data_IF_807581464531
#
_entry.id   IF_807581464531
#
_cell.length_a   1.000
_cell.length_b   1.000
_cell.length_c   1.000
_cell.angle_alpha   90.00
_cell.angle_beta   90.00
_cell.angle_gamma   90.00
#
_symmetry.space_group_name_H-M   'P 1'
#
loop_
_entity.id
_entity.type
_entity.pdbx_description
1 polymer ?
#
# COMPACT_ATOMS: atom_id res chain seq x y z
N UNK A 1 10.03 -4.06 9.44
CA UNK A 1 9.39 -2.62 8.65
C UNK A 1 8.07 -2.72 7.98
N UNK A 2 7.67 -1.94 7.12
CA UNK A 2 6.02 -2.34 6.59
C UNK A 2 6.28 -3.52 5.35
N UNK A 3 7.68 -3.62 4.29
CA UNK A 3 7.65 -4.89 3.68
C UNK A 3 7.06 -6.54 4.30
N UNK A 4 7.37 -6.46 6.13
CA UNK A 4 7.59 -7.50 6.65
C UNK A 4 6.19 -7.75 6.97
N UNK A 5 5.23 -6.89 6.64
CA UNK A 5 3.75 -6.90 7.34
C UNK A 5 2.94 -7.47 5.97
N UNK A 6 3.86 -7.33 4.64
CA UNK A 6 3.03 -7.56 3.56
C UNK A 6 3.39 -8.84 2.83
N UNK A 7 5.38 -9.44 2.71
CA UNK A 7 5.38 -10.64 2.15
C UNK A 7 4.85 -11.41 2.64
N UNK A 8 5.13 -12.77 2.13
CA UNK A 8 4.46 -13.90 2.43
C UNK A 8 3.23 -14.07 3.42
N UNK A 9 2.01 -12.97 3.22
CA UNK A 9 0.91 -12.93 4.43
C UNK A 9 -0.45 -12.63 3.28
N UNK A 10 -1.23 -13.08 3.90
CA UNK A 10 -2.61 -13.22 3.40
C UNK A 10 -3.07 -11.69 3.88
N UNK A 11 -2.95 -10.94 2.85
CA UNK A 11 -3.53 -9.47 2.92
C UNK A 11 -4.85 -9.06 3.32
N UNK A 12 -5.52 -10.17 3.17
CA UNK A 12 -6.91 -9.89 4.34
C UNK A 12 -7.09 -9.91 5.31
N UNK A 13 -5.82 -10.23 6.17
CA UNK A 13 -6.29 -10.45 7.73
C UNK A 13 -5.36 -9.38 8.24
N UNK A 14 -4.49 -8.37 7.39
CA UNK A 14 -4.02 -7.50 7.77
C UNK A 14 -5.44 -6.06 8.11
N UNK A 15 -4.96 -5.96 8.98
CA UNK A 15 -6.12 -4.17 9.37
C UNK A 15 -6.01 -3.27 8.69
N UNK A 16 -7.32 -2.86 8.00
CA UNK A 16 -7.45 -2.09 7.39
C UNK A 16 -7.17 -2.41 5.95
N UNK A 17 -6.54 -3.72 5.44
CA UNK A 17 -6.92 -3.95 4.02
C UNK A 17 -7.38 -5.77 4.07
N UNK A 18 -8.71 -5.49 4.19
CA UNK A 18 -9.62 -6.62 4.66
C UNK A 18 -10.26 -6.46 3.14
N UNK A 19 -10.09 -5.45 2.43
CA UNK A 19 -10.46 -5.73 0.68
C UNK A 19 -8.73 -5.17 0.06
N UNK A 20 -8.34 -5.86 -0.14
CA UNK A 20 -6.85 -5.79 -0.63
C UNK A 20 -6.74 -5.58 -1.91
N UNK A 21 -7.40 -4.97 -2.88
CA UNK A 21 -7.50 -4.15 -4.19
C UNK A 21 -6.06 -3.58 -3.86
N UNK A 22 -5.58 -2.72 -5.32
CA UNK A 22 -4.23 -1.99 -5.43
C UNK A 22 -4.29 -0.86 -4.67
N UNK A 23 -5.77 -0.34 -5.30
CA UNK A 23 -5.62 1.64 -4.50
C UNK A 23 -6.13 0.84 -2.48
N UNK A 24 -6.95 0.05 -2.00
CA UNK A 24 -6.60 0.03 -1.03
C UNK A 24 -5.05 -0.34 -0.07
N UNK A 25 -4.52 -0.91 -0.79
CA UNK A 25 -3.25 -1.21 -0.47
C UNK A 25 -2.18 -0.03 -0.93
N UNK A 26 -2.50 1.00 -1.54
CA UNK A 26 -1.74 1.85 -1.71
C UNK A 26 -1.93 2.98 -1.07
N UNK A 27 -3.23 3.16 -0.88
CA UNK A 27 -3.75 3.98 0.47
C UNK A 27 -3.30 3.51 2.10
N UNK A 28 -3.49 2.21 2.17
CA UNK A 28 -3.02 1.35 3.37
C UNK A 28 -1.53 1.80 3.70
N UNK A 29 -0.78 1.69 2.87
CA UNK A 29 1.21 1.60 2.70
C UNK A 29 1.20 3.70 2.65
N UNK A 30 0.81 4.26 2.26
CA UNK A 30 0.30 5.98 2.34
C UNK A 30 0.33 6.48 4.01
N UNK A 31 -0.52 5.85 4.42
CA UNK A 31 -1.17 6.34 5.79
C UNK A 31 0.02 5.86 6.94
N UNK A 32 0.64 4.59 6.31
CA UNK A 32 1.98 4.23 7.64
C UNK A 32 3.25 4.56 7.40
N UNK A 33 3.30 5.05 5.91
CA UNK A 33 4.74 5.58 5.84
C UNK A 33 4.57 7.74 5.98
N UNK A 34 3.54 7.91 5.20
CA UNK A 34 3.61 9.24 5.73
C UNK A 34 3.94 10.28 6.52
N UNK A 35 3.30 9.82 7.83
CA UNK A 35 3.79 9.85 9.61
C UNK A 35 5.54 10.11 9.74
N UNK A 36 6.47 8.86 8.85
CA UNK A 36 7.90 8.74 8.95
C UNK A 36 8.21 9.48 8.01
N UNK A 37 7.66 9.68 6.86
CA UNK A 37 8.36 9.86 5.02
C UNK A 37 7.76 11.38 4.73
N UNK A 38 7.79 12.35 5.53
CA UNK A 38 6.86 13.80 5.29
C UNK A 38 6.93 14.43 3.80
N UNK A 39 8.48 14.04 3.65
CA UNK A 39 8.61 14.47 1.96
C UNK A 39 8.28 12.88 0.76
N UNK A 40 7.17 11.90 1.53
CA UNK A 40 6.59 10.96 0.75
C UNK A 40 5.37 11.75 -0.43
N UNK A 41 5.78 11.74 -1.79
CA UNK A 41 4.71 12.13 -3.00
C UNK A 41 4.19 11.35 -3.60
N UNK A 42 4.54 9.61 -3.94
CA UNK A 42 3.78 8.59 -4.46
C UNK A 42 3.86 7.59 -3.84
N UNK A 43 2.82 6.92 -4.02
CA UNK A 43 2.64 5.56 -4.11
C UNK A 43 2.71 4.63 -5.41
N UNK A 44 2.97 3.60 -5.96
CA UNK A 44 2.89 2.71 -6.97
C UNK A 44 2.60 1.41 -6.58
N UNK A 45 1.55 0.60 -6.63
CA UNK A 45 1.76 -0.64 -5.97
C UNK A 45 1.08 -1.18 -7.84
N UNK A 46 2.14 -2.44 -7.71
CA UNK A 46 1.66 -2.77 -9.41
C UNK A 46 0.99 -4.39 -8.92
N UNK A 47 0.08 -5.05 -9.26
CA UNK A 47 -0.32 -6.07 -8.90
C UNK A 47 0.50 -7.22 -10.20
N UNK A 48 0.20 -6.57 -11.49
CA UNK A 48 0.85 -7.35 -12.46
C UNK A 48 1.66 -6.79 -12.94
N UNK A 49 2.78 -7.15 -14.15
CA UNK A 49 3.07 -6.42 -14.65
C UNK A 49 2.64 -5.10 -15.88
N UNK A 50 1.57 -5.35 -15.90
CA UNK A 50 0.07 -4.61 -16.96
C UNK A 50 -0.54 -3.65 -16.31
N UNK A 51 -0.40 -4.59 -14.99
CA UNK A 51 -1.83 -3.49 -13.71
C UNK A 51 -1.19 -3.40 -12.87
N UNK A 52 -1.89 -1.80 -12.36
CA UNK A 52 -1.80 -1.09 -11.07
C UNK A 52 -1.91 0.30 -10.09
N UNK A 53 -2.24 0.70 -9.83
CA UNK A 53 -2.05 2.12 -9.33
C UNK A 53 -1.15 2.61 -8.76
N UNK A 54 -1.79 4.28 -8.81
CA UNK A 54 -0.72 4.99 -8.55
C UNK A 54 -1.60 6.24 -7.11
N UNK A 55 -1.27 6.39 -6.11
CA UNK A 55 -1.63 7.01 -5.02
C UNK A 55 -0.50 7.96 -4.82
N UNK A 56 -1.27 9.59 -4.54
CA UNK A 56 -0.42 10.90 -4.39
C UNK A 56 -1.00 11.67 -3.14
N UNK A 57 -1.77 10.67 -2.67
CA UNK A 57 -2.48 11.54 -1.12
C UNK A 57 -3.93 12.93 -1.36
N UNK A 58 -4.21 12.44 -2.39
CA UNK A 58 -5.38 13.38 -2.54
C UNK A 58 -6.77 12.35 -2.10
#
# INVERSE_FOLDING_TARGET
PIHDQLDHRFLNDIKGLENPTSENLAHWIWHKLKPNLHILSKIKVKETCSSGCIYTGN
#
